data_IF_147579041662
#
_entry.id   IF_147579041662
#
_cell.length_a   1.000
_cell.length_b   1.000
_cell.length_c   1.000
_cell.angle_alpha   90.00
_cell.angle_beta   90.00
_cell.angle_gamma   90.00
#
_symmetry.space_group_name_H-M   'P 1'
#
loop_
_entity.id
_entity.type
_entity.pdbx_description
1 polymer ?
#
# COMPACT_ATOMS: atom_id res chain seq x y z
N UNK A 1 -19.06 50.27 -30.42
CA UNK A 1 -19.41 49.55 -29.03
C UNK A 1 -19.30 48.58 -29.33
N UNK A 2 -18.06 47.17 -29.19
CA UNK A 2 -18.45 45.77 -29.68
C UNK A 2 -19.03 44.78 -28.56
N UNK A 3 -19.96 44.02 -28.25
CA UNK A 3 -19.99 42.99 -27.47
C UNK A 3 -18.99 41.95 -27.66
N UNK A 4 -18.82 41.68 -26.52
CA UNK A 4 -17.46 40.99 -26.24
C UNK A 4 -18.25 39.84 -26.35
N UNK A 5 -18.26 38.41 -26.70
CA UNK A 5 -19.13 36.94 -26.74
C UNK A 5 -18.71 36.47 -25.04
N UNK A 6 -19.64 36.50 -24.14
CA UNK A 6 -19.79 35.88 -23.39
C UNK A 6 -19.00 34.44 -23.24
N UNK A 7 -17.74 34.38 -22.56
CA UNK A 7 -17.49 33.17 -22.85
C UNK A 7 -18.31 32.07 -21.69
N UNK A 8 -18.77 30.99 -22.55
CA UNK A 8 -19.39 29.99 -21.85
C UNK A 8 -18.27 28.94 -21.73
N UNK A 9 -18.46 29.06 -20.18
CA UNK A 9 -17.50 28.31 -19.72
C UNK A 9 -17.69 27.21 -19.64
N UNK A 10 -17.88 26.31 -20.57
CA UNK A 10 -17.56 24.43 -20.44
C UNK A 10 -17.70 23.98 -18.90
N UNK A 11 -18.41 23.78 -17.96
CA UNK A 11 -18.49 23.78 -17.24
C UNK A 11 -18.29 22.09 -17.82
N UNK A 12 -17.17 21.36 -17.38
CA UNK A 12 -16.73 20.40 -17.68
C UNK A 12 -17.07 19.72 -16.65
N UNK A 13 -18.57 18.84 -17.02
CA UNK A 13 -19.34 17.96 -15.57
C UNK A 13 -18.10 16.69 -15.69
N UNK A 14 -18.51 16.25 -14.26
CA UNK A 14 -17.48 15.40 -14.01
C UNK A 14 -18.40 14.06 -13.54
N UNK A 15 -18.11 12.69 -14.18
CA UNK A 15 -18.61 11.92 -13.40
C UNK A 15 -18.63 11.49 -11.69
N UNK A 16 -19.57 11.38 -10.75
CA UNK A 16 -18.99 11.30 -9.64
C UNK A 16 -19.77 10.14 -9.19
N UNK A 17 -18.94 9.17 -7.86
CA UNK A 17 -19.27 7.94 -7.47
C UNK A 17 -19.33 7.58 -6.03
N UNK A 18 -20.80 7.33 -5.53
CA UNK A 18 -21.04 7.06 -3.84
C UNK A 18 -21.12 5.60 -4.20
N UNK A 19 -20.85 4.97 -3.23
CA UNK A 19 -20.58 3.51 -3.09
C UNK A 19 -21.13 3.48 -1.28
N UNK A 20 -21.84 1.94 -1.04
CA UNK A 20 -22.00 1.38 0.21
C UNK A 20 -21.52 0.09 0.02
N UNK A 21 -21.44 -0.92 0.80
CA UNK A 21 -21.36 -1.91 1.55
C UNK A 21 -21.93 -2.40 2.83
N UNK A 22 -22.74 -2.95 2.76
CA UNK A 22 -23.51 -3.19 4.28
C UNK A 22 -24.50 -2.30 4.56
N UNK A 23 -24.77 -1.21 3.63
CA UNK A 23 -24.82 0.25 4.22
C UNK A 23 -23.81 1.25 4.92
N UNK A 24 -22.89 0.27 5.16
CA UNK A 24 -21.47 1.09 5.45
C UNK A 24 -20.98 2.10 3.93
N UNK A 25 -21.04 3.45 3.95
CA UNK A 25 -20.63 4.30 2.97
C UNK A 25 -19.20 3.81 2.87
N UNK A 26 -18.88 3.94 1.56
CA UNK A 26 -17.41 3.52 1.56
C UNK A 26 -16.85 5.06 1.45
N UNK A 27 -15.01 5.10 1.99
CA UNK A 27 -14.68 6.22 1.92
C UNK A 27 -15.06 7.02 3.27
N UNK A 28 -15.95 7.16 3.58
CA UNK A 28 -16.02 7.67 5.52
C UNK A 28 -15.94 6.97 6.23
N UNK A 29 -15.86 5.42 6.00
CA UNK A 29 -16.05 4.32 7.41
C UNK A 29 -14.87 3.31 6.61
N UNK A 30 -14.57 1.78 7.50
CA UNK A 30 -13.64 1.15 7.14
C UNK A 30 -14.27 0.09 6.28
N UNK A 31 -14.55 -0.58 5.07
CA UNK A 31 -15.17 -1.21 4.95
C UNK A 31 -15.01 -2.62 5.26
N UNK A 32 -16.22 -3.63 5.86
CA UNK A 32 -15.59 -4.80 5.98
C UNK A 32 -16.40 -6.04 4.53
N UNK A 33 -15.22 -6.70 4.60
CA UNK A 33 -15.04 -7.55 3.54
C UNK A 33 -15.12 -8.92 4.38
N UNK A 34 -16.01 -9.90 3.93
CA UNK A 34 -15.68 -11.17 5.05
C UNK A 34 -15.68 -12.46 3.77
N UNK A 35 -14.89 -13.39 3.66
CA UNK A 35 -15.17 -14.17 2.40
C UNK A 35 -16.62 -15.23 2.85
N UNK A 36 -16.54 -15.37 4.09
CA UNK A 36 -17.74 -16.50 4.47
C UNK A 36 -19.31 -15.35 4.38
N UNK A 37 -19.27 -14.17 4.21
CA UNK A 37 -20.54 -13.53 4.05
C UNK A 37 -20.83 -13.06 2.58
N UNK A 38 -21.82 -12.73 2.04
CA UNK A 38 -22.21 -12.36 1.07
C UNK A 38 -22.37 -10.83 1.27
N UNK A 39 -21.77 -9.84 0.41
CA UNK A 39 -22.17 -8.31 1.35
C UNK A 39 -22.84 -7.81 0.13
N UNK A 40 -23.07 -6.45 0.40
CA UNK A 40 -24.62 -6.13 0.02
C UNK A 40 -23.98 -4.89 -1.31
N UNK A 41 -23.64 -4.70 -2.46
CA UNK A 41 -23.12 -3.44 -2.78
C UNK A 41 -23.78 -2.75 -3.35
N UNK A 42 -24.07 -1.64 -2.59
CA UNK A 42 -24.49 -0.16 -3.43
C UNK A 42 -23.98 0.97 -3.86
N UNK A 43 -23.79 0.84 -4.98
CA UNK A 43 -23.54 2.29 -5.95
C UNK A 43 -24.10 3.19 -6.87
N UNK A 44 -24.09 4.14 -6.56
CA UNK A 44 -24.91 5.35 -6.99
C UNK A 44 -24.00 6.07 -7.89
N UNK A 45 -24.11 5.81 -9.31
CA UNK A 45 -23.30 7.22 -10.25
C UNK A 45 -24.19 8.51 -9.87
N UNK A 46 -23.33 9.34 -10.15
CA UNK A 46 -24.03 10.92 -10.58
C UNK A 46 -23.50 11.19 -11.94
N UNK A 47 -24.24 11.49 -12.85
CA UNK A 47 -23.50 12.34 -14.43
C UNK A 47 -23.75 13.59 -14.26
N UNK A 48 -22.87 14.48 -14.25
CA UNK A 48 -23.12 15.53 -14.19
C UNK A 48 -22.43 16.17 -15.56
N UNK A 49 -22.20 15.31 -16.70
CA UNK A 49 -21.77 15.74 -18.43
C UNK A 49 -23.04 15.81 -18.74
N UNK A 50 -22.84 16.24 -20.21
CA UNK A 50 -23.88 16.42 -21.27
C UNK A 50 -24.16 15.45 -22.11
N UNK A 51 -23.14 13.94 -21.78
CA UNK A 51 -23.57 13.34 -22.57
C UNK A 51 -23.75 11.82 -21.83
N UNK A 52 -24.67 10.34 -22.14
CA UNK A 52 -25.10 9.32 -21.53
C UNK A 52 -23.92 8.66 -21.40
N UNK A 53 -23.64 8.36 -20.09
CA UNK A 53 -22.24 7.63 -19.81
C UNK A 53 -23.22 5.70 -19.25
N UNK A 54 -22.41 5.14 -19.93
CA UNK A 54 -22.76 3.48 -20.29
C UNK A 54 -21.69 2.42 -19.43
N UNK A 55 -22.53 2.28 -18.06
CA UNK A 55 -21.75 1.66 -16.87
C UNK A 55 -21.71 0.13 -17.58
N UNK A 56 -21.03 -0.45 -17.99
CA UNK A 56 -20.48 -1.93 -17.84
C UNK A 56 -20.56 -2.78 -16.33
N UNK A 57 -19.20 -2.49 -16.22
CA UNK A 57 -19.10 -2.98 -14.68
C UNK A 57 -18.60 -2.63 -13.77
N UNK A 58 -18.97 -3.11 -12.28
CA UNK A 58 -18.42 -2.05 -11.24
C UNK A 58 -16.89 -3.43 -10.65
N UNK A 59 -16.32 -2.68 -10.78
CA UNK A 59 -14.68 -2.98 -9.99
C UNK A 59 -14.17 -2.80 -8.68
N UNK A 60 -14.36 -4.03 -7.89
CA UNK A 60 -13.72 -3.66 -6.34
C UNK A 60 -12.81 -4.66 -6.31
N UNK A 61 -11.50 -3.60 -6.03
CA UNK A 61 -10.38 -4.25 -6.05
C UNK A 61 -9.42 -4.08 -4.27
N UNK A 62 -8.59 -4.12 -4.27
CA UNK A 62 -7.60 -4.26 -2.82
C UNK A 62 -6.14 -4.72 -3.44
N UNK A 63 -5.68 -3.54 -2.70
CA UNK A 63 -4.00 -3.16 -3.05
C UNK A 63 -3.58 -3.08 -2.13
N UNK A 64 -2.02 -3.99 -1.99
CA UNK A 64 -1.05 -3.03 -1.15
C UNK A 64 0.67 -3.06 -1.78
N UNK A 65 1.26 -2.59 -1.17
CA UNK A 65 2.60 -1.81 -1.77
C UNK A 65 2.48 -2.25 -3.65
N UNK A 66 1.71 -1.41 -4.05
CA UNK A 66 1.30 -1.27 -5.53
C UNK A 66 1.06 -2.51 -6.45
N UNK A 67 0.69 -3.50 -5.46
CA UNK A 67 -0.12 -4.85 -6.20
C UNK A 67 -1.39 -5.07 -5.78
N UNK A 68 -2.09 -5.16 -6.72
CA UNK A 68 -3.23 -5.46 -6.56
C UNK A 68 -3.22 -7.22 -6.14
N UNK A 69 -3.97 -7.70 -4.90
CA UNK A 69 -4.07 -8.87 -4.25
C UNK A 69 -6.13 -9.60 -4.63
N UNK A 70 -6.57 -9.08 -4.95
CA UNK A 70 -7.83 -9.32 -5.37
C UNK A 70 -8.59 -8.06 -6.45
N UNK A 71 -9.47 -8.34 -7.17
CA UNK A 71 -10.34 -7.50 -7.78
C UNK A 71 -11.81 -8.47 -7.79
N UNK A 72 -12.82 -7.68 -8.03
CA UNK A 72 -13.58 -8.59 -8.38
C UNK A 72 -14.67 -7.51 -9.46
N UNK A 73 -14.74 -8.26 -10.94
CA UNK A 73 -15.61 -7.56 -11.32
C UNK A 73 -17.09 -8.17 -11.64
N UNK A 74 -18.13 -7.04 -11.50
CA UNK A 74 -19.43 -7.21 -11.58
C UNK A 74 -19.91 -7.29 -13.03
N UNK A 75 -20.37 -7.94 -13.40
CA UNK A 75 -21.11 -6.73 -14.71
C UNK A 75 -22.62 -6.88 -14.20
N UNK A 76 -22.93 -5.14 -14.00
CA UNK A 76 -24.05 -4.74 -13.78
C UNK A 76 -23.93 -3.39 -14.91
N UNK A 77 -24.79 -3.96 -15.84
CA UNK A 77 -25.10 -2.93 -17.20
C UNK A 77 -26.03 -1.65 -16.97
N UNK A 78 -25.64 -0.59 -16.81
CA UNK A 78 -27.08 0.58 -17.06
C UNK A 78 -26.70 2.22 -17.41
N UNK A 79 -27.26 2.39 -18.14
CA UNK A 79 -26.68 3.92 -18.86
C UNK A 79 -27.68 5.27 -17.62
N UNK A 80 -26.88 5.93 -17.47
CA UNK A 80 -26.54 6.89 -16.68
C UNK A 80 -26.98 8.45 -17.64
N UNK A 81 -28.16 8.75 -17.87
CA UNK A 81 -28.39 9.98 -19.00
C UNK A 81 -27.74 11.50 -18.22
N UNK A 82 -27.33 12.22 -18.83
CA UNK A 82 -26.95 13.68 -18.34
C UNK A 82 -27.77 13.96 -17.91
N UNK A 83 -26.92 14.80 -16.51
CA UNK A 83 -27.61 15.87 -15.43
C UNK A 83 -28.09 14.83 -14.17
N UNK A 84 -28.58 13.47 -14.62
CA UNK A 84 -29.18 12.46 -13.48
C UNK A 84 -28.22 11.68 -12.95
N UNK A 85 -28.57 10.16 -12.22
CA UNK A 85 -28.06 9.86 -11.12
C UNK A 85 -28.94 8.72 -11.43
N UNK A 86 -28.05 7.58 -11.06
CA UNK A 86 -28.50 6.16 -11.16
C UNK A 86 -28.01 5.12 -9.75
N UNK A 87 -28.67 4.74 -9.27
CA UNK A 87 -28.25 3.63 -8.42
C UNK A 87 -28.71 1.68 -8.62
N UNK A 88 -27.21 1.03 -8.44
CA UNK A 88 -27.70 0.07 -8.53
C UNK A 88 -27.17 -0.40 -7.17
N UNK A 89 -28.04 -1.36 -6.79
CA UNK A 89 -27.59 -2.79 -5.77
C UNK A 89 -27.39 -3.83 -5.93
N UNK A 90 -25.83 -5.05 -5.77
CA UNK A 90 -26.05 -6.26 -6.22
C UNK A 90 -25.00 -6.77 -5.10
N UNK A 91 -25.54 -8.43 -5.64
CA UNK A 91 -24.14 -9.30 -4.41
C UNK A 91 -23.32 -9.04 -4.33
N UNK A 92 -22.56 -9.23 -3.40
CA UNK A 92 -21.03 -9.35 -3.91
C UNK A 92 -20.56 -10.61 -3.39
N UNK A 93 -20.09 -11.68 -4.33
CA UNK A 93 -19.98 -12.76 -2.96
C UNK A 93 -18.31 -12.90 -2.73
N UNK A 94 -17.36 -12.24 -1.77
CA UNK A 94 -16.16 -12.38 -1.94
C UNK A 94 -15.04 -13.71 -1.32
N UNK A 95 -15.68 -15.12 -1.80
CA UNK A 95 -15.42 -16.41 -1.48
C UNK A 95 -13.99 -16.20 -1.41
N UNK A 96 -13.08 -16.04 -2.36
CA UNK A 96 -11.99 -16.09 -2.92
C UNK A 96 -10.78 -15.41 -1.92
N UNK A 97 -11.56 -14.34 -1.22
CA UNK A 97 -10.84 -13.27 -0.45
C UNK A 97 -9.90 -14.15 0.83
N UNK A 98 -10.61 -15.46 1.46
CA UNK A 98 -9.88 -16.31 2.20
C UNK A 98 -8.79 -16.82 1.95
N UNK A 99 -8.44 -16.56 0.71
CA UNK A 99 -7.20 -17.02 0.28
C UNK A 99 -6.20 -16.42 -0.17
N UNK A 100 -6.67 -14.88 -0.61
CA UNK A 100 -6.17 -13.63 -1.43
C UNK A 100 -5.27 -12.72 0.01
N UNK A 101 -6.18 -12.37 0.50
CA UNK A 101 -5.41 -11.22 1.63
C UNK A 101 -6.48 -11.52 3.01
N UNK A 102 -5.68 -10.88 3.42
CA UNK A 102 -6.03 -10.46 5.44
C UNK A 102 -5.40 -9.38 5.72
N UNK A 103 -6.51 -8.84 6.78
CA UNK A 103 -5.98 -7.24 7.68
C UNK A 103 -6.33 -5.87 6.69
N UNK A 104 -6.02 -4.88 7.27
CA UNK A 104 -6.72 -4.05 6.39
C UNK A 104 -5.77 -3.39 5.47
N UNK A 105 -6.68 -3.48 4.41
CA UNK A 105 -6.06 -2.61 2.74
C UNK A 105 -6.85 -1.62 2.12
N UNK A 106 -6.19 -0.76 1.45
CA UNK A 106 -6.86 0.37 0.18
C UNK A 106 -7.68 -0.73 -0.32
N UNK A 107 -8.29 -0.19 -0.63
CA UNK A 107 -9.66 -0.60 -1.80
C UNK A 107 -10.23 0.27 -2.40
N UNK A 108 -9.98 0.09 -4.15
CA UNK A 108 -11.19 1.34 -4.75
C UNK A 108 -12.14 0.49 -5.07
N UNK A 109 -13.41 1.11 -5.67
CA UNK A 109 -14.38 0.95 -6.11
C UNK A 109 -14.60 1.49 -7.41
N UNK A 110 -14.29 1.00 -8.40
CA UNK A 110 -14.60 1.72 -9.77
C UNK A 110 -15.74 1.41 -10.81
N UNK A 111 -16.07 2.18 -11.22
CA UNK A 111 -17.22 2.09 -12.47
C UNK A 111 -16.56 2.17 -14.31
N UNK A 112 -16.61 1.20 -14.35
CA UNK A 112 -15.99 0.73 -15.80
C UNK A 112 -17.14 0.88 -16.75
N UNK A 113 -16.73 1.70 -17.98
CA UNK A 113 -17.28 1.83 -19.17
C UNK A 113 -17.31 0.31 -20.31
N UNK A 114 -17.82 0.82 -21.33
CA UNK A 114 -18.25 -0.62 -22.66
C UNK A 114 -16.89 -0.27 -23.27
N UNK A 115 -16.25 0.53 -22.81
CA UNK A 115 -14.30 0.73 -23.42
C UNK A 115 -13.45 -0.09 -22.48
N UNK A 116 -13.87 -0.24 -21.19
CA UNK A 116 -12.83 -0.75 -20.47
C UNK A 116 -12.18 0.32 -19.76
N UNK A 117 -12.66 1.71 -19.89
CA UNK A 117 -12.42 2.70 -19.05
C UNK A 117 -12.86 3.02 -18.06
N UNK A 118 -12.34 3.44 -16.96
CA UNK A 118 -12.70 3.98 -15.82
C UNK A 118 -13.56 5.38 -15.39
N UNK A 119 -14.34 5.24 -15.31
CA UNK A 119 -15.12 6.33 -15.66
C UNK A 119 -15.55 7.56 -14.31
N UNK A 120 -14.94 6.85 -12.90
CA UNK A 120 -15.51 7.15 -11.74
C UNK A 120 -14.80 6.10 -11.07
N UNK A 121 -13.90 6.73 -10.09
CA UNK A 121 -13.48 6.12 -8.48
C UNK A 121 -13.70 6.46 -7.60
N UNK A 122 -13.65 5.40 -6.89
CA UNK A 122 -14.08 5.55 -5.14
C UNK A 122 -12.87 4.93 -4.31
N UNK A 123 -11.80 5.57 -3.43
CA UNK A 123 -11.19 5.27 -2.94
C UNK A 123 -11.18 4.80 -1.30
N UNK A 124 -11.18 3.82 -0.75
CA UNK A 124 -11.29 3.47 1.13
C UNK A 124 -10.89 2.74 1.30
N UNK A 125 -10.51 2.53 2.66
CA UNK A 125 -10.13 1.01 3.98
C UNK A 125 -10.64 0.18 4.04
N UNK A 126 -10.13 -0.99 3.44
CA UNK A 126 -11.28 -2.19 3.35
C UNK A 126 -10.86 -3.10 4.71
N UNK A 127 -11.02 -3.54 5.47
CA UNK A 127 -10.85 -4.58 6.82
C UNK A 127 -11.41 -6.02 5.86
N UNK A 128 -10.34 -6.85 5.63
CA UNK A 128 -10.49 -7.74 5.09
C UNK A 128 -10.23 -9.37 5.86
N UNK A 129 -11.11 -10.42 6.16
CA UNK A 129 -11.58 -10.81 6.61
C UNK A 129 -11.17 -12.32 6.52
N UNK A 130 -10.19 -12.27 5.56
CA UNK A 130 -8.93 -13.65 4.84
C UNK A 130 -8.37 -14.20 6.02
N UNK A 131 -7.43 -15.14 5.43
CA UNK A 131 -6.45 -15.90 6.31
C UNK A 131 -5.37 -15.20 6.37
N UNK A 132 -4.68 -15.91 7.28
CA UNK A 132 -3.26 -15.56 7.51
C UNK A 132 -2.19 -16.14 6.81
N UNK A 133 -3.22 -17.50 6.14
CA UNK A 133 -2.15 -18.09 5.13
C UNK A 133 -2.67 -17.93 3.60
N UNK A 134 -3.04 -16.61 3.41
CA UNK A 134 -3.50 -16.10 1.96
C UNK A 134 -2.34 -15.85 1.00
N UNK A 135 -2.56 -15.27 0.22
CA UNK A 135 -1.01 -14.48 -0.49
C UNK A 135 -0.42 -13.88 -0.16
N UNK A 136 -1.27 -12.58 0.36
CA UNK A 136 -0.97 -11.42 1.15
C UNK A 136 0.38 -11.79 2.32
N UNK A 137 -0.42 -13.10 2.80
CA UNK A 137 0.28 -13.79 4.14
C UNK A 137 1.57 -14.30 3.89
N UNK A 138 1.37 -15.25 3.06
CA UNK A 138 2.82 -15.81 2.40
C UNK A 138 3.64 -14.64 2.00
N UNK A 139 3.32 -13.95 1.17
CA UNK A 139 4.23 -12.88 0.85
C UNK A 139 5.05 -12.01 1.91
N UNK A 140 3.94 -11.98 3.25
CA UNK A 140 4.54 -11.01 4.25
C UNK A 140 5.21 -11.99 5.18
N UNK A 141 4.90 -13.13 4.76
CA UNK A 141 6.25 -14.43 5.79
C UNK A 141 7.22 -14.79 4.84
N UNK A 142 7.18 -14.50 3.45
CA UNK A 142 8.64 -14.04 2.70
C UNK A 142 9.54 -13.20 2.67
N UNK A 143 8.81 -12.09 2.89
CA UNK A 143 9.72 -10.84 3.60
C UNK A 143 10.27 -11.15 5.09
N UNK A 144 9.27 -11.81 6.19
CA UNK A 144 10.07 -11.80 7.17
C UNK A 144 11.34 -12.67 7.41
N UNK A 145 11.05 -13.98 6.52
CA UNK A 145 12.49 -15.00 6.59
C UNK A 145 13.90 -14.07 5.72
N UNK A 146 13.56 -13.20 5.18
CA UNK A 146 14.50 -13.13 4.02
C UNK A 146 14.57 -11.63 5.29
N UNK A 147 14.10 -11.18 6.06
CA UNK A 147 14.82 -9.70 6.88
C UNK A 147 15.47 -10.42 8.02
N UNK A 148 15.35 -11.64 8.46
CA UNK A 148 15.72 -12.13 9.14
C UNK A 148 16.71 -12.90 9.10
N UNK A 149 17.22 -13.50 8.04
CA UNK A 149 18.13 -13.99 6.87
C UNK A 149 19.44 -12.77 7.20
N UNK A 150 18.88 -11.52 6.52
CA UNK A 150 19.79 -10.47 6.15
C UNK A 150 20.55 -9.93 7.71
N UNK A 151 19.43 -10.17 9.02
CA UNK A 151 19.49 -9.54 10.24
C UNK A 151 21.23 -10.50 10.54
N UNK A 152 20.22 -11.75 10.40
CA UNK A 152 21.70 -12.75 10.92
C UNK A 152 22.43 -12.85 10.05
N UNK A 153 22.55 -12.71 8.56
CA UNK A 153 23.86 -12.56 8.36
C UNK A 153 24.69 -11.04 8.26
N UNK A 154 24.24 -10.21 9.05
CA UNK A 154 24.81 -9.12 9.69
C UNK A 154 25.83 -9.73 10.51
N UNK A 155 24.55 -9.74 11.57
CA UNK A 155 25.06 -9.92 13.07
C UNK A 155 26.37 -10.97 13.25
N UNK A 156 26.06 -12.42 12.05
CA UNK A 156 27.14 -13.42 11.90
C UNK A 156 28.76 -12.80 11.75
N UNK A 157 28.50 -11.70 10.40
CA UNK A 157 29.31 -11.07 9.95
C UNK A 157 30.58 -10.38 11.08
N UNK A 158 29.93 -9.18 11.91
CA UNK A 158 29.51 -8.89 13.31
C UNK A 158 30.83 -9.83 14.39
N UNK A 159 29.72 -10.98 14.39
CA UNK A 159 30.43 -11.60 15.61
C UNK A 159 31.68 -12.52 15.04
N UNK A 160 32.06 -12.57 13.70
CA UNK A 160 33.01 -12.98 13.16
C UNK A 160 34.15 -12.22 12.99
N UNK A 161 33.86 -10.84 13.20
CA UNK A 161 34.86 -9.83 12.96
C UNK A 161 35.22 -9.61 11.30
N UNK A 162 34.29 -10.22 10.33
CA UNK A 162 34.23 -9.92 9.08
C UNK A 162 33.76 -8.81 8.59
N UNK A 163 33.82 -7.48 9.44
CA UNK A 163 32.90 -6.69 8.51
C UNK A 163 33.76 -5.57 7.58
N UNK A 164 33.87 -5.17 6.66
CA UNK A 164 35.05 -4.00 6.25
C UNK A 164 35.15 -3.07 6.53
N UNK A 165 36.02 -2.91 6.58
CA UNK A 165 37.21 -1.75 6.97
C UNK A 165 36.62 -0.41 6.81
N UNK A 166 35.91 -0.17 5.94
CA UNK A 166 34.98 1.16 5.57
C UNK A 166 33.69 1.00 6.37
N UNK A 167 33.68 2.15 7.06
CA UNK A 167 32.51 2.11 8.06
C UNK A 167 30.89 2.28 6.64
N UNK A 168 30.99 2.92 5.71
CA UNK A 168 29.84 3.00 4.59
C UNK A 168 29.23 1.99 4.22
N UNK A 169 30.57 0.97 3.73
CA UNK A 169 30.24 -0.39 3.27
C UNK A 169 29.61 -1.35 4.33
N UNK A 170 30.12 -0.88 5.98
CA UNK A 170 29.42 -1.37 6.80
C UNK A 170 27.91 -1.57 7.29
N UNK A 171 27.92 0.31 7.26
CA UNK A 171 26.15 0.69 7.00
C UNK A 171 25.41 -0.22 5.83
N UNK A 172 26.00 -0.61 4.62
CA UNK A 172 24.84 -0.48 3.51
C UNK A 172 24.42 -2.38 3.44
N UNK A 173 25.90 -3.24 4.21
CA UNK A 173 25.25 -4.66 5.03
C UNK A 173 24.12 -4.33 5.96
N UNK A 174 23.65 -3.26 6.68
CA UNK A 174 22.77 -3.42 7.11
C UNK A 174 21.38 -2.87 6.71
N UNK A 175 21.60 -2.32 5.44
CA UNK A 175 20.70 -1.65 4.81
C UNK A 175 19.29 -2.68 4.22
N UNK A 176 19.49 -3.93 4.05
CA UNK A 176 18.68 -4.75 3.73
C UNK A 176 17.81 -5.25 4.96
N UNK A 177 17.97 -5.28 5.79
CA UNK A 177 17.50 -5.82 6.80
C UNK A 177 16.92 -4.57 7.82
N UNK A 178 17.41 -3.50 7.52
CA UNK A 178 16.69 -2.12 8.02
C UNK A 178 15.16 -2.14 7.02
N UNK A 179 15.29 -2.06 5.86
CA UNK A 179 14.51 -2.06 4.65
C UNK A 179 13.31 -2.99 4.86
N UNK A 180 13.61 -4.47 5.14
CA UNK A 180 12.71 -5.26 5.27
C UNK A 180 11.91 -5.21 6.69
N UNK A 181 13.36 -4.30 7.76
CA UNK A 181 12.14 -4.68 9.01
C UNK A 181 10.90 -3.45 9.11
N UNK A 182 11.00 -2.74 7.90
CA UNK A 182 10.22 -1.26 7.77
C UNK A 182 8.80 -2.15 7.09
N UNK A 183 9.10 -2.71 6.50
CA UNK A 183 8.31 -3.26 5.34
C UNK A 183 7.55 -4.20 6.47
N UNK A 184 7.93 -5.22 7.21
CA UNK A 184 7.43 -6.13 8.05
C UNK A 184 6.62 -5.44 9.51
N UNK A 185 6.73 -4.04 9.85
CA UNK A 185 6.21 -3.16 10.71
C UNK A 185 5.09 -3.03 9.95
N UNK A 186 4.58 -2.14 8.67
CA UNK A 186 3.47 -2.00 7.96
C UNK A 186 2.59 -3.40 8.21
N UNK A 187 3.07 -4.38 7.38
CA UNK A 187 2.34 -5.65 7.23
C UNK A 187 1.69 -5.66 8.85
N UNK A 188 2.39 -5.89 9.63
CA UNK A 188 1.87 -6.63 11.23
C UNK A 188 0.91 -5.33 11.02
N UNK A 189 1.14 -3.94 11.37
CA UNK A 189 0.38 -3.19 11.66
C UNK A 189 -0.70 -3.44 10.78
N UNK A 190 -1.01 -3.81 9.57
CA UNK A 190 -2.33 -3.91 8.60
C UNK A 190 -3.11 -5.20 8.77
N UNK A 191 -2.14 -5.76 9.17
CA UNK A 191 -2.76 -7.40 9.79
C UNK A 191 -3.71 -7.23 11.44
N UNK A 192 -2.45 -6.52 11.98
CA UNK A 192 -3.35 -6.23 13.38
C UNK A 192 -4.61 -4.81 13.49
N UNK A 193 -4.76 -5.00 11.93
CA UNK A 193 -5.68 -3.94 12.35
C UNK A 193 -5.40 -2.22 12.38
N UNK A 194 -4.43 -1.88 12.68
CA UNK A 194 -4.05 -0.44 13.15
C UNK A 194 -4.25 0.28 11.76
N UNK A 195 -3.44 0.14 11.07
CA UNK A 195 -3.17 1.07 9.96
C UNK A 195 -2.87 0.41 9.01
N UNK A 196 -3.61 1.00 7.83
CA UNK A 196 -4.13 0.51 6.19
C UNK A 196 -2.82 1.04 5.51
N UNK A 197 -2.00 -0.29 5.00
CA UNK A 197 -0.91 -0.12 4.27
C UNK A 197 -0.82 0.99 3.07
N UNK A 198 -0.46 2.45 3.25
CA UNK A 198 -0.41 3.60 1.92
C UNK A 198 1.02 3.83 2.30
N UNK A 199 1.36 4.57 1.28
CA UNK A 199 2.58 5.20 0.71
C UNK A 199 2.73 6.17 1.69
N UNK A 200 1.73 6.41 2.12
CA UNK A 200 2.32 7.73 3.70
C UNK A 200 2.39 7.03 4.98
N UNK A 201 1.92 5.68 5.18
CA UNK A 201 2.36 5.48 6.60
C UNK A 201 3.70 4.59 5.89
N UNK A 202 3.75 3.26 4.91
CA UNK A 202 5.16 2.87 4.47
C UNK A 202 6.65 3.35 4.24
N UNK A 203 6.40 4.62 3.86
CA UNK A 203 7.28 5.48 3.43
C UNK A 203 8.22 5.86 4.91
N UNK A 204 7.78 6.14 5.66
CA UNK A 204 8.10 6.73 7.10
C UNK A 204 9.05 5.47 7.61
N UNK A 205 8.01 4.11 7.95
CA UNK A 205 8.52 3.21 8.47
C UNK A 205 9.73 2.80 7.53
N UNK A 206 9.88 2.23 6.19
CA UNK A 206 10.70 1.85 6.17
C UNK A 206 12.18 2.91 5.98
N UNK A 207 11.65 4.09 5.95
CA UNK A 207 13.37 4.87 5.51
C UNK A 207 13.37 5.05 7.15
N UNK A 208 12.76 5.31 8.09
CA UNK A 208 13.12 5.11 9.59
C UNK A 208 13.76 3.76 9.56
N UNK A 209 13.42 2.90 9.74
CA UNK A 209 14.11 1.28 10.04
C UNK A 209 15.25 1.24 9.32
N UNK A 210 15.46 1.61 7.94
CA UNK A 210 16.37 1.59 7.46
C UNK A 210 17.48 2.34 7.45
N UNK A 211 17.08 3.92 8.12
CA UNK A 211 18.16 4.83 8.67
C UNK A 211 18.34 4.51 9.88
N UNK A 212 17.91 3.82 10.82
CA UNK A 212 18.50 2.77 11.71
C UNK A 212 19.29 2.03 11.82
N UNK A 213 18.70 1.27 10.70
CA UNK A 213 20.16 -0.14 10.20
C UNK A 213 20.97 0.06 10.30
N UNK A 214 21.39 1.65 9.29
CA UNK A 214 22.30 2.38 8.64
C UNK A 214 23.03 2.85 9.71
N UNK A 215 23.01 3.23 10.79
CA UNK A 215 23.41 4.18 11.71
C UNK A 215 23.69 2.79 12.65
N UNK A 216 23.31 1.77 12.80
CA UNK A 216 23.95 0.65 13.52
C UNK A 216 25.43 -0.35 12.69
N UNK A 217 24.96 -0.28 11.46
CA UNK A 217 26.06 -0.37 10.77
C UNK A 217 27.12 -0.07 10.71
N UNK A 218 27.09 1.62 10.64
CA UNK A 218 27.89 2.84 10.84
C UNK A 218 29.09 2.65 12.07
N UNK A 219 28.08 2.48 13.02
CA UNK A 219 28.55 2.73 14.50
C UNK A 219 29.34 1.37 14.82
N UNK A 220 28.89 0.58 14.50
CA UNK A 220 29.45 -1.02 14.71
C UNK A 220 31.35 -0.86 14.84
N UNK A 221 31.86 -1.36 15.84
CA UNK A 221 33.25 -1.41 15.88
C UNK A 221 34.09 -1.96 14.53
N UNK A 222 35.13 -1.70 14.43
CA UNK A 222 36.12 -2.79 13.38
C UNK A 222 37.33 -2.73 14.48
N UNK A 223 37.99 -4.02 14.56
CA UNK A 223 39.71 -4.25 15.17
C UNK A 223 40.37 -3.46 14.22
N UNK A 224 40.71 -2.84 13.18
CA UNK A 224 41.52 -1.90 12.77
C UNK A 224 41.81 -0.45 13.11
N UNK A 225 40.41 0.00 13.94
CA UNK A 225 40.47 1.54 14.02
C UNK A 225 41.32 1.72 15.19
N UNK A 226 40.90 0.71 16.20
CA UNK A 226 42.32 0.40 17.84
C UNK A 226 43.70 0.74 17.42
N UNK A 227 43.94 -0.36 16.14
CA UNK A 227 45.58 0.02 16.20
C UNK A 227 45.77 0.91 15.50
N UNK A 228 45.18 2.06 14.86
CA UNK A 228 45.77 3.46 14.56
C UNK A 228 45.81 4.16 15.20
N UNK A 229 44.94 4.41 16.06
CA UNK A 229 44.88 5.49 17.16
C UNK A 229 45.80 5.04 18.33
N UNK A 230 45.92 3.89 18.47
CA UNK A 230 47.32 3.23 19.75
C UNK A 230 49.00 3.22 18.90
N UNK A 231 49.06 3.43 17.50
CA UNK A 231 50.22 3.81 17.03
C UNK A 231 50.32 5.57 16.81
N UNK A 232 49.68 6.11 16.38
CA UNK A 232 49.78 7.69 16.92
C UNK A 232 49.77 8.25 17.77
N UNK A 233 49.72 7.22 19.30
CA UNK A 233 49.72 7.93 20.51
C UNK A 233 51.36 7.46 20.89
N UNK A 234 51.98 6.46 19.93
CA UNK A 234 53.33 6.10 20.66
C UNK A 234 54.84 6.72 19.67
N UNK A 235 54.68 7.70 19.67
CA UNK A 235 55.75 8.68 18.52
C UNK A 235 55.54 9.91 19.24
N UNK A 236 55.95 10.50 19.71
CA UNK A 236 56.70 11.76 20.33
C UNK A 236 57.66 11.74 21.60
N UNK A 237 58.95 11.15 21.46
CA UNK A 237 59.76 11.70 22.47
C UNK A 237 60.54 12.65 22.03
N UNK A 238 60.18 13.97 22.54
CA UNK A 238 60.90 15.25 22.25
C UNK A 238 62.00 15.05 22.83
N UNK A 239 63.79 14.62 21.70
CA UNK A 239 64.76 15.12 22.14
C UNK A 239 65.05 16.98 21.76
#
# INVERSE_FOLDING_TARGET
MMLLPSTASAQGGSVTLEATVDSSPVGAAVVVLDPERTARVSVTVRNDTSTVQRVKTVRISGTALALTFFAYDTAVPFDVPAGESETRTFPLEPTDLGTQATGLLPISVEVVDTQREVIASLDATGDIRGSLWSVYGAFGLGVLVLTALSWLGALIALARRRLPANRWQRAMRFLPAGIGTGLIAVFTLSVLRLVAPSPTAEIPFIVGAAAVALLLGYVTPHPGEQQLSEMDTVRIPRL
#
